data_IF_883788220661
#
_entry.id   IF_883788220661
#
_cell.length_a   1.000
_cell.length_b   1.000
_cell.length_c   1.000
_cell.angle_alpha   90.00
_cell.angle_beta   90.00
_cell.angle_gamma   90.00
#
_symmetry.space_group_name_H-M   'P 1'
#
loop_
_entity.id
_entity.type
_entity.pdbx_description
1 polymer ?
#
# COMPACT_ATOMS: atom_id res chain seq x y z
N UNK A 1 10.43 21.65 -0.04
CA UNK A 1 9.32 20.41 0.16
C UNK A 1 8.96 19.95 -1.12
N UNK A 2 9.49 18.53 -0.84
CA UNK A 2 9.46 17.34 -2.28
C UNK A 2 8.33 17.00 -2.49
N UNK A 3 7.24 17.36 -3.65
CA UNK A 3 5.85 16.79 -3.87
C UNK A 3 6.93 15.28 -4.29
N UNK A 4 5.79 14.06 -3.54
CA UNK A 4 6.48 12.76 -4.23
C UNK A 4 5.10 11.81 -4.72
N UNK A 5 4.35 12.86 -5.29
CA UNK A 5 3.34 12.08 -6.28
C UNK A 5 3.58 12.60 -7.92
N UNK A 6 4.60 11.98 -8.39
CA UNK A 6 4.41 12.07 -9.96
C UNK A 6 4.47 11.38 -10.20
N UNK A 7 3.10 12.11 -10.46
CA UNK A 7 2.01 10.30 -11.75
C UNK A 7 2.89 10.04 -13.38
N UNK A 8 4.02 9.95 -13.39
CA UNK A 8 4.41 9.43 -14.50
C UNK A 8 5.48 7.78 -14.15
N UNK A 9 4.51 7.21 -14.07
CA UNK A 9 4.66 5.68 -14.41
C UNK A 9 3.44 4.53 -14.29
N UNK A 10 2.26 4.61 -14.61
CA UNK A 10 1.48 3.54 -14.34
C UNK A 10 1.03 3.48 -16.06
N UNK A 11 2.29 2.93 -16.84
CA UNK A 11 2.07 2.39 -18.34
C UNK A 11 3.19 1.87 -18.65
N UNK A 12 2.97 0.47 -17.48
CA UNK A 12 3.61 -0.61 -17.84
C UNK A 12 3.04 -1.91 -17.34
N UNK A 13 2.51 -2.70 -17.99
CA UNK A 13 2.48 -4.11 -17.84
C UNK A 13 3.45 -4.60 -16.76
N UNK A 14 2.66 -5.30 -15.78
CA UNK A 14 4.01 -5.58 -14.50
C UNK A 14 4.70 -6.94 -14.77
N UNK A 15 5.71 -6.41 -16.24
CA UNK A 15 6.76 -7.39 -16.50
C UNK A 15 7.88 -7.30 -15.64
N UNK A 16 7.80 -8.53 -15.03
CA UNK A 16 8.73 -9.10 -13.36
C UNK A 16 9.80 -8.74 -13.29
N UNK A 17 10.37 -7.79 -13.99
CA UNK A 17 11.62 -6.89 -13.84
C UNK A 17 12.06 -5.49 -13.71
N UNK A 18 10.55 -5.01 -12.89
CA UNK A 18 10.73 -3.98 -12.10
C UNK A 18 12.06 -3.72 -11.07
N UNK A 19 12.54 -2.61 -10.89
CA UNK A 19 13.61 -2.74 -9.53
C UNK A 19 13.16 -3.68 -8.47
N UNK A 20 13.77 -4.31 -7.79
CA UNK A 20 13.11 -4.89 -6.76
C UNK A 20 13.49 -4.07 -5.35
N UNK A 21 13.20 -2.56 -5.75
CA UNK A 21 12.96 -1.66 -4.63
C UNK A 21 12.30 -2.50 -3.66
N UNK A 22 12.58 -2.10 -2.10
CA UNK A 22 11.57 -2.03 -0.81
C UNK A 22 10.17 -2.67 -1.34
N UNK A 23 9.75 -3.75 -0.70
CA UNK A 23 7.93 -3.69 -1.80
C UNK A 23 7.08 -2.86 -1.41
N UNK A 24 7.56 -2.15 -0.77
CA UNK A 24 6.44 -0.78 -0.17
C UNK A 24 5.72 -0.95 0.87
N UNK A 25 5.71 -2.56 1.26
CA UNK A 25 4.81 -3.28 2.28
C UNK A 25 5.63 -2.87 3.59
N UNK A 26 7.23 -2.64 3.90
CA UNK A 26 7.89 -2.49 5.02
C UNK A 26 7.25 -1.46 5.78
N UNK A 27 6.52 0.23 5.46
CA UNK A 27 6.28 0.93 6.03
C UNK A 27 4.77 1.21 5.83
N UNK A 28 3.97 -0.02 5.47
CA UNK A 28 2.53 -0.07 5.49
C UNK A 28 2.27 -0.84 7.19
N UNK A 29 0.84 0.13 7.55
CA UNK A 29 0.51 0.54 8.90
C UNK A 29 -0.78 -0.01 9.22
N UNK A 30 -1.39 -0.38 10.21
CA UNK A 30 -2.95 -0.17 9.86
C UNK A 30 -3.32 0.53 11.17
N UNK A 31 -4.85 0.88 11.32
CA UNK A 31 -5.41 1.56 12.23
C UNK A 31 -7.05 1.06 12.09
N UNK A 32 -7.31 0.31 13.07
CA UNK A 32 -9.02 0.00 13.85
C UNK A 32 -9.97 1.40 13.07
N UNK A 33 -10.83 1.41 12.52
CA UNK A 33 -12.00 2.20 12.16
C UNK A 33 -13.78 1.47 12.82
N UNK A 34 -14.92 2.71 13.02
CA UNK A 34 -16.22 1.98 13.47
C UNK A 34 -16.36 0.94 12.16
N UNK A 35 -16.04 -0.09 12.37
CA UNK A 35 -16.92 -0.82 10.92
C UNK A 35 -15.98 -1.10 9.60
N UNK A 36 -14.50 -1.03 10.28
CA UNK A 36 -13.66 -1.28 9.42
C UNK A 36 -12.16 -0.95 9.27
N UNK A 37 -10.85 -1.63 8.60
CA UNK A 37 -9.66 -0.82 8.93
C UNK A 37 -9.11 0.01 7.32
N UNK A 38 -7.86 0.76 7.88
CA UNK A 38 -7.59 1.55 7.30
C UNK A 38 -5.86 1.11 7.06
N UNK A 39 -5.17 0.94 5.70
CA UNK A 39 -4.13 0.39 5.73
C UNK A 39 -3.30 1.90 4.61
N UNK A 40 -2.29 2.29 5.69
CA UNK A 40 -1.44 3.30 4.59
C UNK A 40 -0.30 3.61 5.03
N UNK A 41 0.36 4.12 4.16
CA UNK A 41 2.04 4.25 4.26
C UNK A 41 2.41 5.30 4.60
N UNK A 42 3.13 4.59 6.24
CA UNK A 42 3.62 6.15 6.39
C UNK A 42 4.28 6.94 6.22
N UNK A 43 5.42 6.72 4.97
CA UNK A 43 6.32 7.67 4.35
C UNK A 43 5.70 8.17 2.97
N UNK A 44 4.35 7.93 2.78
CA UNK A 44 3.39 8.14 1.82
C UNK A 44 2.05 8.64 2.00
N UNK A 45 1.87 9.53 2.41
CA UNK A 45 0.18 9.53 3.37
C UNK A 45 -1.02 9.56 2.21
N UNK A 46 -0.64 10.46 0.86
CA UNK A 46 -1.75 9.78 -0.04
C UNK A 46 -1.89 8.75 -0.76
N UNK A 47 -1.04 7.17 -0.25
CA UNK A 47 -1.14 6.14 -0.43
C UNK A 47 -2.15 5.57 1.06
N UNK A 48 -3.23 5.12 0.33
CA UNK A 48 -4.28 4.72 1.71
C UNK A 48 -5.32 3.73 0.71
N UNK A 49 -5.68 2.86 1.50
CA UNK A 49 -6.79 1.69 0.99
C UNK A 49 -8.02 1.60 2.75
N UNK A 50 -9.12 1.67 2.88
CA UNK A 50 -10.47 1.63 3.43
C UNK A 50 -10.73 0.09 3.47
N UNK A 51 -10.85 -1.16 4.14
CA UNK A 51 -11.32 -2.06 4.39
C UNK A 51 -12.35 -2.86 4.78
N UNK A 52 -13.34 -2.94 4.41
CA UNK A 52 -14.92 -3.65 5.48
C UNK A 52 -14.35 -4.46 6.75
N UNK A 53 -12.85 -5.39 5.98
CA UNK A 53 -12.12 -6.35 7.15
C UNK A 53 -11.18 -6.53 6.70
N UNK A 54 -10.18 -7.00 7.43
CA UNK A 54 -8.88 -7.69 7.48
C UNK A 54 -8.69 -9.29 7.37
N UNK A 55 -8.30 -10.02 7.10
CA UNK A 55 -7.89 -11.46 7.47
C UNK A 55 -6.10 -11.60 7.36
N UNK A 56 -5.92 -12.24 8.39
CA UNK A 56 -4.07 -12.99 8.66
C UNK A 56 -4.30 -13.98 6.98
N UNK A 57 -3.01 -13.77 6.76
CA UNK A 57 -2.47 -14.79 5.59
C UNK A 57 -2.66 -15.91 5.70
N UNK A 58 -2.13 -16.46 7.31
CA UNK A 58 -2.21 -17.92 7.86
C UNK A 58 -3.63 -18.69 8.02
N UNK A 59 -4.80 -17.43 7.92
CA UNK A 59 -6.36 -17.90 8.07
C UNK A 59 -6.82 -18.11 6.45
N UNK A 60 -5.66 -17.52 5.40
CA UNK A 60 -6.19 -17.78 4.05
C UNK A 60 -5.97 -19.43 2.88
N UNK A 61 -5.42 -20.44 3.89
CA UNK A 61 -4.64 -21.68 3.11
C UNK A 61 -6.09 -22.46 2.97
#
# INVERSE_FOLDING_TARGET
MTDHATPERWDGTIDGDGPAGPTGAETVESYDIDGGVVFYDAENPLAWVEASRSMRLDDCA
#
